data_IF_334147756269
#
_entry.id   IF_334147756269
#
_cell.length_a   1.000
_cell.length_b   1.000
_cell.length_c   1.000
_cell.angle_alpha   90.00
_cell.angle_beta   90.00
_cell.angle_gamma   90.00
#
_symmetry.space_group_name_H-M   'P 1'
#
loop_
_entity.id
_entity.type
_entity.pdbx_description
1 polymer ?
#
# COMPACT_ATOMS: atom_id res chain seq x y z
N UNK A 1 -4.13 -13.07 7.13
CA UNK A 1 -3.24 -11.58 6.28
C UNK A 1 -2.15 -11.95 6.97
N UNK A 2 -0.98 -11.25 6.46
CA UNK A 2 0.48 -11.08 7.05
C UNK A 2 0.51 -9.77 6.84
N UNK A 3 0.76 -8.87 7.76
CA UNK A 3 1.38 -7.72 8.10
C UNK A 3 3.20 -7.78 8.40
N UNK A 4 4.04 -7.16 7.37
CA UNK A 4 5.27 -7.00 7.23
C UNK A 4 6.00 -5.53 7.68
N UNK A 5 5.98 -4.81 8.20
CA UNK A 5 6.25 -3.36 9.11
C UNK A 5 7.66 -3.70 9.85
N UNK A 6 7.85 -2.51 9.60
CA UNK A 6 9.01 -2.00 10.45
C UNK A 6 9.10 -1.18 11.72
N UNK A 7 7.73 -1.57 12.04
CA UNK A 7 6.83 -1.23 13.45
C UNK A 7 7.68 0.19 13.70
N UNK A 8 7.31 1.52 13.11
CA UNK A 8 8.24 2.74 12.89
C UNK A 8 7.95 2.95 14.57
N UNK A 9 6.46 3.52 14.90
CA UNK A 9 5.95 3.67 15.93
C UNK A 9 5.82 2.42 16.71
N UNK A 10 6.36 1.51 16.84
CA UNK A 10 6.35 1.15 17.85
C UNK A 10 5.20 -0.40 17.56
N UNK A 11 4.68 -1.43 18.70
CA UNK A 11 3.69 -1.84 18.93
C UNK A 11 2.76 -1.19 19.79
N UNK A 12 2.55 0.05 20.32
CA UNK A 12 2.06 1.06 20.92
C UNK A 12 0.84 1.91 20.01
N UNK A 13 1.92 2.63 19.25
CA UNK A 13 1.70 2.93 18.21
C UNK A 13 0.94 2.51 16.86
N UNK A 14 0.94 0.82 16.93
CA UNK A 14 0.22 0.42 16.02
C UNK A 14 -0.95 -0.05 16.73
N UNK A 15 -1.04 -0.60 18.52
CA UNK A 15 -2.30 -0.51 19.23
C UNK A 15 -3.10 0.28 18.92
N UNK A 16 -2.91 1.70 19.16
CA UNK A 16 -3.49 3.33 19.42
C UNK A 16 -4.63 3.27 18.19
N UNK A 17 -3.51 2.71 16.54
CA UNK A 17 -4.18 3.02 15.41
C UNK A 17 -5.32 2.16 15.15
N UNK A 18 -5.33 0.77 16.03
CA UNK A 18 -6.00 -0.49 15.74
C UNK A 18 -7.49 -0.30 16.62
N UNK A 19 -6.96 0.64 17.72
CA UNK A 19 -8.03 0.78 18.80
C UNK A 19 -9.16 1.97 18.02
N UNK A 20 -8.14 3.34 17.53
CA UNK A 20 -8.54 3.97 16.78
C UNK A 20 -9.64 3.80 15.74
N UNK A 21 -9.58 2.42 15.31
CA UNK A 21 -10.25 2.05 14.09
C UNK A 21 -11.47 1.92 14.46
N UNK A 22 -11.55 1.58 15.95
CA UNK A 22 -12.88 1.50 16.48
C UNK A 22 -13.73 -0.11 15.84
N UNK A 23 -12.43 -0.69 15.64
CA UNK A 23 -12.67 -2.52 15.26
C UNK A 23 -12.50 -3.70 16.01
N UNK A 24 -13.65 -4.70 16.56
CA UNK A 24 -13.39 -5.59 17.23
C UNK A 24 -12.18 -6.55 16.68
N UNK A 25 -11.18 -6.70 17.11
CA UNK A 25 -10.40 -8.02 16.97
C UNK A 25 -10.54 -8.81 17.58
N UNK A 26 -10.40 -10.04 17.22
CA UNK A 26 -10.64 -11.40 17.75
C UNK A 26 -9.53 -12.06 18.43
N UNK A 27 -9.70 -12.73 19.52
CA UNK A 27 -8.14 -13.24 19.93
C UNK A 27 -8.41 -14.97 19.81
N UNK A 28 -7.47 -15.44 19.23
CA UNK A 28 -6.45 -14.92 18.38
C UNK A 28 -6.44 -14.01 17.09
N UNK A 29 -5.51 -13.25 17.00
CA UNK A 29 -5.87 -12.19 15.73
C UNK A 29 -6.04 -12.85 14.49
N UNK A 30 -6.58 -12.44 13.40
CA UNK A 30 -6.86 -12.97 12.34
C UNK A 30 -6.04 -12.99 11.60
N UNK A 31 -4.94 -12.37 11.53
CA UNK A 31 -3.10 -11.52 11.32
C UNK A 31 -2.32 -12.10 11.84
N UNK A 32 -1.42 -12.19 10.89
CA UNK A 32 -0.12 -12.39 11.67
C UNK A 32 0.43 -10.94 11.58
N UNK A 33 1.46 -10.91 12.28
CA UNK A 33 2.69 -9.10 12.28
C UNK A 33 4.13 -9.51 12.74
N UNK A 34 4.71 -9.45 11.39
CA UNK A 34 6.44 -9.24 11.88
C UNK A 34 6.69 -7.88 11.29
N UNK A 35 7.74 -8.03 12.34
CA UNK A 35 8.89 -7.09 12.41
C UNK A 35 9.94 -7.38 10.79
N UNK A 36 9.77 -6.42 9.89
CA UNK A 36 10.84 -6.34 8.42
C UNK A 36 11.09 -5.16 8.23
N UNK A 37 12.50 -4.85 7.88
CA UNK A 37 12.08 -3.79 7.42
C UNK A 37 13.15 -3.75 5.91
N UNK A 38 13.63 -4.99 5.47
CA UNK A 38 14.18 -4.89 4.50
C UNK A 38 13.58 -6.41 3.63
N UNK A 39 13.99 -6.85 2.22
CA UNK A 39 13.82 -8.34 1.89
C UNK A 39 12.56 -8.66 1.28
N UNK A 40 11.54 -7.84 1.87
CA UNK A 40 10.38 -8.54 2.33
C UNK A 40 9.59 -9.52 0.95
N UNK A 41 10.53 -9.40 0.01
CA UNK A 41 10.04 -11.07 -0.83
C UNK A 41 10.68 -11.97 -0.06
N UNK A 42 11.52 -12.63 0.78
CA UNK A 42 11.54 -14.02 1.35
C UNK A 42 10.80 -13.91 2.64
N UNK A 43 9.90 -13.15 3.09
CA UNK A 43 8.71 -13.34 3.96
C UNK A 43 7.44 -13.97 2.94
N UNK A 44 7.43 -13.46 1.95
CA UNK A 44 6.38 -14.09 1.27
C UNK A 44 6.14 -15.38 1.03
N UNK A 45 5.26 -16.46 1.71
CA UNK A 45 5.52 -17.65 1.67
C UNK A 45 3.73 -18.49 1.09
N UNK A 46 3.63 -17.55 1.89
CA UNK A 46 2.06 -18.52 1.69
C UNK A 46 0.79 -18.58 0.97
N UNK A 47 0.31 -19.61 0.83
CA UNK A 47 -0.49 -19.14 -0.95
C UNK A 47 -2.19 -18.86 -0.43
N UNK A 48 -2.69 -18.04 -1.02
CA UNK A 48 -4.10 -17.28 -1.08
C UNK A 48 -4.36 -16.35 0.09
N UNK A 49 -3.01 -15.16 0.36
CA UNK A 49 -2.85 -14.76 1.51
C UNK A 49 -2.41 -13.40 0.88
N UNK A 50 -3.15 -12.30 1.77
CA UNK A 50 -2.72 -10.85 1.52
C UNK A 50 -2.23 -10.23 2.37
N UNK A 51 -0.77 -9.87 2.13
CA UNK A 51 0.44 -9.64 2.40
C UNK A 51 0.46 -8.05 1.88
N UNK A 52 0.46 -7.37 3.44
CA UNK A 52 0.60 -6.10 3.49
C UNK A 52 2.22 -5.47 3.96
N UNK A 53 2.58 -4.42 3.50
CA UNK A 53 3.93 -4.55 3.70
C UNK A 53 3.83 -2.26 3.70
N UNK A 54 4.04 -2.29 5.25
CA UNK A 54 4.18 -0.99 5.75
C UNK A 54 5.48 -0.30 6.14
N UNK A 55 6.45 -0.18 5.68
CA UNK A 55 6.29 0.08 4.02
C UNK A 55 7.55 0.53 3.79
N UNK A 56 8.12 0.48 2.37
CA UNK A 56 9.26 -0.25 1.91
C UNK A 56 10.01 1.21 2.14
N UNK A 57 10.82 1.69 2.71
CA UNK A 57 11.82 2.88 2.73
C UNK A 57 12.23 3.25 1.54
N UNK A 58 12.64 4.29 1.69
CA UNK A 58 13.26 5.12 0.63
C UNK A 58 14.87 4.94 1.23
N UNK A 59 15.72 4.32 0.63
CA UNK A 59 16.84 4.38 1.00
C UNK A 59 17.69 5.98 1.05
N UNK A 60 18.26 5.98 1.64
CA UNK A 60 19.48 7.49 2.34
C UNK A 60 19.81 7.20 0.55
N UNK A 61 20.21 8.69 -0.10
CA UNK A 61 21.13 9.18 -0.74
C UNK A 61 20.19 8.64 -2.41
N UNK A 62 20.66 8.53 -3.12
CA UNK A 62 20.55 8.31 -4.52
C UNK A 62 20.26 7.22 -5.00
N UNK A 63 19.77 5.91 -4.25
CA UNK A 63 19.48 4.61 -4.49
C UNK A 63 17.76 4.29 -5.01
N UNK A 64 17.18 5.45 -4.78
CA UNK A 64 15.88 5.01 -5.20
C UNK A 64 15.49 4.42 -6.34
N UNK A 65 15.95 3.92 -7.28
CA UNK A 65 16.28 3.19 -8.34
C UNK A 65 15.61 1.44 -7.79
N UNK A 66 16.12 1.54 -6.59
CA UNK A 66 16.07 0.25 -6.19
C UNK A 66 14.53 -0.09 -5.19
N UNK A 67 13.96 0.55 -5.03
CA UNK A 67 12.57 0.97 -4.63
C UNK A 67 11.70 -0.39 -5.60
N UNK A 68 11.89 0.38 -7.19
CA UNK A 68 11.25 -0.50 -7.91
C UNK A 68 11.61 -1.85 -8.22
N UNK A 69 13.28 -2.21 -7.70
CA UNK A 69 13.74 -3.65 -7.99
C UNK A 69 13.19 -4.60 -7.03
N UNK A 70 13.03 -3.73 -5.60
CA UNK A 70 11.93 -4.32 -4.51
C UNK A 70 10.65 -4.39 -4.52
N UNK A 71 10.11 -4.13 -5.47
CA UNK A 71 8.82 -4.21 -5.49
C UNK A 71 8.61 -4.86 -7.00
N UNK A 72 9.39 -5.44 -7.86
CA UNK A 72 9.07 -6.32 -8.86
C UNK A 72 9.78 -8.02 -7.85
N UNK A 73 10.59 -7.56 -7.08
CA UNK A 73 11.03 -9.01 -6.33
C UNK A 73 9.82 -9.64 -5.40
N UNK A 74 9.02 -8.87 -4.81
CA UNK A 74 7.92 -9.35 -4.56
C UNK A 74 6.81 -9.46 -5.47
N UNK A 75 6.77 -8.82 -6.67
CA UNK A 75 5.69 -9.24 -7.55
C UNK A 75 6.58 -10.76 -8.17
N UNK A 76 7.42 -10.69 -8.20
CA UNK A 76 7.71 -12.44 -8.77
C UNK A 76 7.68 -13.28 -7.69
N UNK A 77 7.55 -13.04 -6.55
CA UNK A 77 7.42 -14.06 -5.24
C UNK A 77 5.72 -14.56 -5.22
N UNK A 78 4.55 -13.32 -5.30
CA UNK A 78 3.87 -13.72 -5.51
C UNK A 78 3.18 -14.27 -6.28
N UNK A 79 3.68 -14.92 -8.10
CA UNK A 79 3.31 -15.45 -9.39
C UNK A 79 3.23 -16.74 -8.16
N UNK A 80 2.05 -17.59 -8.97
CA UNK A 80 1.82 -18.56 -8.72
C UNK A 80 1.21 -19.55 -7.16
N UNK A 81 1.21 -17.89 -6.45
CA UNK A 81 0.54 -18.31 -4.98
C UNK A 81 -1.02 -17.94 -5.10
N UNK A 82 -1.68 -17.48 -5.78
CA UNK A 82 -2.61 -16.66 -5.79
C UNK A 82 -2.92 -15.77 -4.72
N UNK A 83 -1.64 -15.16 -4.32
CA UNK A 83 -1.55 -14.12 -3.07
C UNK A 83 -1.47 -12.94 -3.64
N UNK A 84 -1.54 -11.49 -3.26
CA UNK A 84 -1.77 -9.99 -3.54
C UNK A 84 -0.96 -9.70 -2.32
N UNK A 85 -0.54 -8.40 -2.80
CA UNK A 85 0.66 -7.79 -2.16
C UNK A 85 -0.13 -6.08 -2.07
N UNK A 86 -0.15 -5.40 -1.12
CA UNK A 86 -0.39 -3.91 -0.65
C UNK A 86 0.91 -3.57 0.11
N UNK A 87 1.16 -2.32 -0.89
CA UNK A 87 2.71 -1.94 -0.49
C UNK A 87 2.78 -0.52 0.13
N UNK A 88 2.56 0.05 0.88
CA UNK A 88 3.10 1.85 1.13
C UNK A 88 4.50 1.89 0.46
N UNK A 89 4.50 3.11 -0.81
CA UNK A 89 5.14 3.51 -1.30
C UNK A 89 5.27 5.21 -0.56
N UNK A 90 6.76 5.60 -0.35
CA UNK A 90 6.49 7.36 0.31
C UNK A 90 6.86 7.93 -1.65
N UNK A 91 6.26 9.51 -1.40
CA UNK A 91 6.52 10.06 -2.66
C UNK A 91 6.35 11.13 -2.25
N UNK A 92 7.36 12.34 -3.35
CA UNK A 92 7.16 13.52 -2.67
C UNK A 92 5.54 14.30 -2.62
N UNK A 93 5.55 15.83 -2.37
CA UNK A 93 4.31 16.40 -2.25
C UNK A 93 3.97 16.38 -3.86
N UNK A 94 2.72 16.49 -4.12
CA UNK A 94 2.19 16.77 -5.57
C UNK A 94 2.62 15.59 -6.20
N UNK A 95 3.55 14.52 -6.63
CA UNK A 95 3.74 13.85 -7.32
C UNK A 95 2.51 12.76 -6.90
N UNK A 96 2.25 11.86 -8.32
CA UNK A 96 1.49 10.71 -8.29
C UNK A 96 2.59 9.54 -8.56
N UNK A 97 3.69 9.48 -8.54
CA UNK A 97 4.43 8.21 -8.14
C UNK A 97 5.91 8.63 -7.31
N UNK A 98 5.94 7.74 -6.83
CA UNK A 98 6.42 7.01 -5.50
C UNK A 98 8.16 7.45 -5.69
N UNK A 99 9.14 7.65 -5.02
CA UNK A 99 10.66 7.46 -4.68
C UNK A 99 10.89 6.24 -5.49
N UNK A 100 12.05 6.38 -6.57
CA UNK A 100 11.98 5.21 -7.53
C UNK A 100 11.65 4.98 -9.28
N UNK A 101 10.22 6.35 -9.17
CA UNK A 101 9.90 6.80 -10.41
C UNK A 101 9.46 6.09 -10.97
N UNK A 102 9.18 5.81 -12.48
CA UNK A 102 8.30 5.05 -13.11
C UNK A 102 8.72 3.34 -13.20
N UNK A 103 9.92 3.23 -12.46
CA UNK A 103 9.82 1.05 -12.25
C UNK A 103 8.66 0.95 -11.55
N UNK A 104 9.10 1.81 -10.67
CA UNK A 104 7.76 1.44 -9.14
C UNK A 104 6.16 0.93 -10.15
N UNK A 105 5.75 1.78 -11.56
CA UNK A 105 4.59 1.59 -11.70
C UNK A 105 4.41 0.22 -12.43
N UNK A 106 5.48 -0.32 -12.93
CA UNK A 106 5.64 -1.41 -14.11
C UNK A 106 5.19 -2.96 -13.44
N UNK A 107 4.79 -3.05 -12.14
CA UNK A 107 4.57 -4.31 -11.38
C UNK A 107 3.52 -4.59 -11.06
N UNK A 108 2.56 -3.19 -10.34
CA UNK A 108 1.45 -3.25 -9.49
C UNK A 108 0.64 -3.49 -10.55
N UNK A 109 -0.44 -4.49 -10.34
CA UNK A 109 -1.66 -4.01 -11.54
C UNK A 109 -2.72 -3.24 -10.80
N UNK A 110 -2.68 -2.52 -9.91
CA UNK A 110 -3.14 -1.00 -9.07
C UNK A 110 -2.43 -0.25 -8.52
N UNK A 111 -2.50 0.81 -8.91
CA UNK A 111 -1.32 2.12 -8.75
C UNK A 111 -2.41 3.32 -7.81
N UNK A 112 -2.44 3.50 -6.86
CA UNK A 112 -3.07 4.55 -5.90
C UNK A 112 -1.85 5.61 -5.58
N UNK A 113 -1.74 6.72 -5.75
CA UNK A 113 -1.32 7.86 -5.28
C UNK A 113 -2.70 8.57 -4.51
N UNK A 114 -1.92 8.87 -3.03
CA UNK A 114 -2.47 9.21 -1.88
C UNK A 114 -2.13 10.80 -1.32
N UNK A 115 -3.04 11.78 -1.34
CA UNK A 115 -2.44 13.27 -0.27
C UNK A 115 -3.58 13.26 0.49
N UNK A 116 -3.75 14.27 1.52
CA UNK A 116 -4.27 14.44 2.59
C UNK A 116 -5.52 14.36 2.53
N UNK A 117 -6.09 14.72 1.05
CA UNK A 117 -7.64 14.73 1.46
C UNK A 117 -7.77 14.30 -0.28
N UNK A 118 -6.99 13.52 -1.24
CA UNK A 118 -7.26 12.78 -2.63
C UNK A 118 -6.79 11.88 -3.05
N UNK A 119 -6.90 10.89 -3.23
CA UNK A 119 -6.15 9.43 -4.05
C UNK A 119 -7.17 9.63 -5.17
N UNK A 120 -5.79 9.09 -6.44
CA UNK A 120 -5.98 9.06 -7.36
C UNK A 120 -5.19 7.97 -8.17
N UNK A 121 -6.38 6.76 -9.00
CA UNK A 121 -6.02 5.80 -9.45
C UNK A 121 -4.61 6.30 -10.68
N UNK A 122 -3.63 6.35 -10.46
CA UNK A 122 -2.76 6.75 -11.27
C UNK A 122 -2.66 5.72 -12.48
N UNK A 123 -2.69 4.03 -12.61
CA UNK A 123 -3.06 2.68 -12.97
C UNK A 123 -3.77 1.86 -12.89
N UNK A 124 -4.46 1.66 -13.55
CA UNK A 124 -5.51 0.05 -13.36
C UNK A 124 -5.04 -1.10 -14.26
N UNK A 125 -4.41 -1.94 -14.37
CA UNK A 125 -4.15 -3.24 -15.58
C UNK A 125 -4.93 -3.77 -15.71
N UNK A 126 -5.97 -4.08 -14.71
CA UNK A 126 -7.09 -5.02 -14.36
C UNK A 126 -7.96 -4.62 -14.00
N UNK A 127 -8.87 -3.83 -14.25
CA UNK A 127 -10.17 -3.13 -14.06
C UNK A 127 -11.02 -4.40 -13.69
N UNK A 128 -11.69 -4.54 -12.70
CA UNK A 128 -12.78 -5.28 -12.77
C UNK A 128 -14.44 -5.19 -13.45
N UNK A 129 -14.54 -3.69 -13.84
CA UNK A 129 -15.11 -3.22 -14.76
C UNK A 129 -14.81 -2.91 -16.19
N UNK A 130 -15.05 -3.97 -17.30
CA UNK A 130 -14.19 -3.57 -18.37
C UNK A 130 -15.01 -2.60 -19.52
N UNK A 131 -16.26 -1.84 -18.91
CA UNK A 131 -16.93 -0.73 -19.93
C UNK A 131 -16.15 0.63 -19.53
N UNK A 132 -15.54 0.38 -17.58
CA UNK A 132 -14.96 1.91 -17.18
C UNK A 132 -13.73 1.73 -17.02
N UNK A 133 -12.67 2.15 -17.65
CA UNK A 133 -11.31 2.13 -17.32
C UNK A 133 -10.98 3.19 -15.96
N UNK A 134 -10.46 2.89 -15.29
CA UNK A 134 -10.69 3.58 -14.19
C UNK A 134 -8.92 4.67 -13.80
N UNK A 135 -8.28 4.52 -14.41
CA UNK A 135 -7.09 5.01 -15.45
C UNK A 135 -7.27 6.71 -14.75
N UNK A 136 -6.66 7.54 -13.93
CA UNK A 136 -6.63 9.13 -14.10
C UNK A 136 -8.05 9.36 -13.21
N UNK A 137 -8.87 8.43 -12.33
CA UNK A 137 -9.87 8.54 -11.60
C UNK A 137 -9.22 8.90 -10.18
N UNK A 138 -9.91 10.43 -9.85
CA UNK A 138 -9.54 11.11 -8.60
C UNK A 138 -10.84 11.02 -7.50
N UNK A 139 -10.61 10.95 -6.25
CA UNK A 139 -11.35 10.75 -5.52
C UNK A 139 -11.26 11.95 -4.25
N UNK A 140 -11.94 12.53 -3.76
CA UNK A 140 -11.56 13.65 -2.63
C UNK A 140 -12.27 12.71 -1.38
N UNK A 141 -11.77 13.21 -0.08
CA UNK A 141 -12.14 12.41 1.26
C UNK A 141 -11.95 13.39 2.72
N UNK A 142 -12.84 12.85 3.29
CA UNK A 142 -12.08 13.56 4.90
C UNK A 142 -11.71 12.51 5.69
N UNK A 143 -10.63 12.45 6.10
CA UNK A 143 -10.46 12.24 7.77
C UNK A 143 -10.91 12.00 9.05
N UNK A 144 -11.66 11.11 9.90
CA UNK A 144 -12.18 10.94 10.73
C UNK A 144 -11.66 10.03 11.57
N UNK A 145 -11.51 9.81 12.67
CA UNK A 145 -11.62 9.02 14.14
C UNK A 145 -9.73 8.72 13.60
N UNK A 146 -9.31 10.04 14.12
CA UNK A 146 -7.77 10.24 14.09
C UNK A 146 -7.33 9.62 12.93
N UNK A 147 -7.77 9.71 11.69
CA UNK A 147 -7.18 9.08 10.59
C UNK A 147 -7.28 7.45 10.32
N UNK A 148 -8.52 7.12 10.80
CA UNK A 148 -8.49 5.72 10.87
C UNK A 148 -9.98 5.48 9.20
N UNK A 149 -10.50 6.75 9.24
CA UNK A 149 -12.03 6.43 8.49
C UNK A 149 -11.76 7.30 7.51
N UNK A 150 -12.46 6.69 6.13
CA UNK A 150 -12.33 7.60 4.61
C UNK A 150 -13.73 7.95 4.95
N UNK A 151 -13.74 9.40 5.31
CA UNK A 151 -15.95 9.76 5.28
C UNK A 151 -15.77 10.74 3.75
N UNK A 152 -16.88 11.17 3.50
CA UNK A 152 -17.77 12.07 2.39
C UNK A 152 -16.40 11.35 1.22
N UNK A 153 -16.70 10.51 0.48
CA UNK A 153 -15.76 10.19 -0.67
C UNK A 153 -16.49 10.95 -1.94
N UNK A 154 -15.98 11.37 -2.72
CA UNK A 154 -16.67 12.24 -3.87
C UNK A 154 -15.44 11.49 -5.17
N UNK A 155 -16.50 12.24 -5.92
CA UNK A 155 -15.64 11.91 -7.18
C UNK A 155 -15.28 12.80 -7.64
N UNK A 156 -13.76 13.27 -8.02
CA UNK A 156 -12.96 14.86 -8.23
C UNK A 156 -12.83 14.25 -9.71
N UNK A 157 -12.85 15.68 -10.62
CA UNK A 157 -12.82 15.58 -12.12
C UNK A 157 -11.80 16.45 -12.51
N UNK A 158 -10.97 17.49 -11.88
CA UNK A 158 -9.65 18.52 -11.63
C UNK A 158 -8.42 17.97 -12.00
N UNK A 159 -7.27 18.29 -12.28
CA UNK A 159 -6.32 17.55 -12.34
C UNK A 159 -5.61 17.81 -10.55
#
# INVERSE_FOLDING_TARGET
VVLLTNLEGGLGMLKDRFDAMDIEIPVPAPFETKFVTEHFHQYIKHPNTLYVIDYIDAPEGTDFYMIGAQVKKIDQKLQGLGSNAVIGLQKSLWKDIAFGGEQTLKAPTLYLAMDSNKLKIVDAKVPADKTVHPKNMAFTFLYDNEGTKFTNIQRYYGD
#
